data_IF_844611078507
#
_entry.id   IF_844611078507
#
_cell.length_a   1.000
_cell.length_b   1.000
_cell.length_c   1.000
_cell.angle_alpha   90.00
_cell.angle_beta   90.00
_cell.angle_gamma   90.00
#
_symmetry.space_group_name_H-M   'P 1'
#
loop_
_entity.id
_entity.type
_entity.pdbx_description
1 polymer ?
#
# COMPACT_ATOMS: atom_id res chain seq x y z
N UNK A 1 0.36 7.74 -15.71
CA UNK A 1 -0.34 8.71 -14.42
C UNK A 1 0.25 8.70 -13.18
N UNK A 2 0.29 10.04 -12.53
CA UNK A 2 1.29 9.81 -10.61
C UNK A 2 0.36 9.33 -10.08
N UNK A 3 0.32 8.57 -9.27
CA UNK A 3 -0.63 7.86 -8.29
C UNK A 3 0.17 7.51 -7.07
N UNK A 4 -0.30 8.03 -5.74
CA UNK A 4 0.88 7.35 -4.27
C UNK A 4 -0.22 6.82 -3.70
N UNK A 5 -0.11 5.61 -2.60
CA UNK A 5 -0.78 5.27 -2.20
C UNK A 5 -0.46 5.10 -0.59
N UNK A 6 -1.08 5.32 -0.13
CA UNK A 6 -1.01 5.61 0.92
C UNK A 6 -1.94 4.84 2.39
N UNK A 7 -1.27 4.04 2.98
CA UNK A 7 -1.57 3.24 4.23
C UNK A 7 -0.77 3.60 5.24
N UNK A 8 -1.96 3.59 6.61
CA UNK A 8 -0.69 4.10 7.75
C UNK A 8 -0.45 2.79 8.65
N UNK A 9 -0.99 1.68 8.47
CA UNK A 9 -0.10 0.46 9.34
C UNK A 9 0.05 -0.71 8.25
N UNK A 10 1.56 -0.59 7.88
CA UNK A 10 1.72 -1.76 6.78
C UNK A 10 2.53 -2.48 7.77
N UNK A 11 1.96 -3.11 8.64
CA UNK A 11 3.02 -3.95 9.86
C UNK A 11 2.56 -5.32 9.80
N UNK A 12 1.48 -5.75 9.22
CA UNK A 12 0.52 -6.95 9.22
C UNK A 12 0.13 -7.84 7.93
N UNK A 13 -0.62 -8.55 8.08
CA UNK A 13 -1.30 -9.33 6.43
C UNK A 13 -3.14 -9.21 7.05
N UNK A 14 -3.55 -8.26 6.54
CA UNK A 14 -5.10 -8.03 6.87
C UNK A 14 -5.99 -7.69 5.53
N UNK A 15 -7.21 -7.30 5.69
CA UNK A 15 -7.89 -6.63 4.70
C UNK A 15 -7.35 -5.95 4.23
N UNK A 16 -7.15 -5.05 4.76
CA UNK A 16 -6.57 -3.49 4.12
C UNK A 16 -5.25 -3.80 3.11
N UNK A 17 -4.60 -4.25 3.53
CA UNK A 17 -3.14 -4.91 2.62
C UNK A 17 -3.13 -5.64 1.69
N UNK A 18 -4.64 -6.75 1.83
CA UNK A 18 -5.25 -7.25 0.61
C UNK A 18 -5.56 -6.34 -0.39
N UNK A 19 -6.30 -5.00 0.34
CA UNK A 19 -6.75 -3.96 -0.68
C UNK A 19 -5.50 -2.93 -1.52
N UNK A 20 -4.57 -2.73 -0.48
CA UNK A 20 -3.01 -2.09 -1.27
C UNK A 20 -2.75 -2.95 -2.22
N UNK A 21 -2.29 -4.56 -1.94
CA UNK A 21 -2.01 -5.47 -3.29
C UNK A 21 -3.34 -5.62 -4.43
N UNK A 22 -4.21 -5.29 -4.20
CA UNK A 22 -5.42 -4.95 -5.42
C UNK A 22 -5.31 -3.68 -6.25
N UNK A 23 -4.28 -2.31 -5.16
CA UNK A 23 -4.29 -1.45 -6.19
C UNK A 23 -3.52 -0.93 -6.55
N UNK A 24 -2.30 -2.03 -5.99
CA UNK A 24 -0.67 -2.16 -6.58
C UNK A 24 -1.07 -3.18 -7.99
N UNK A 25 -1.87 -4.14 -8.40
CA UNK A 25 -2.43 -4.78 -9.68
C UNK A 25 -2.64 -3.47 -10.49
N UNK A 26 -3.33 -2.65 -10.09
CA UNK A 26 -3.99 -1.60 -10.92
C UNK A 26 -3.08 -0.07 -11.44
N UNK A 27 -2.10 0.02 -10.19
CA UNK A 27 -1.11 0.92 -10.69
C UNK A 27 -0.27 0.97 -9.85
N UNK A 28 0.88 -0.12 -11.06
CA UNK A 28 2.30 -1.04 -10.90
C UNK A 28 3.14 0.07 -10.15
N UNK A 29 3.07 1.24 -10.89
CA UNK A 29 4.19 2.36 -10.81
C UNK A 29 3.70 3.37 -9.65
N UNK A 30 2.62 3.01 -8.82
CA UNK A 30 2.31 3.89 -7.72
C UNK A 30 3.26 3.90 -6.59
N UNK A 31 3.61 5.33 -6.01
CA UNK A 31 4.55 5.22 -4.91
C UNK A 31 3.78 4.70 -3.51
N UNK A 32 4.31 3.89 -2.36
CA UNK A 32 3.82 3.57 -1.47
C UNK A 32 4.31 4.46 -0.08
N UNK A 33 3.43 4.73 0.31
CA UNK A 33 3.72 5.84 1.76
C UNK A 33 2.66 5.26 2.95
N UNK A 34 4.11 4.77 4.20
CA UNK A 34 3.53 4.16 5.19
C UNK A 34 3.91 5.06 6.70
N UNK A 35 3.36 5.31 7.61
CA UNK A 35 3.47 5.27 8.82
C UNK A 35 4.29 4.96 9.83
N UNK A 36 3.82 3.60 9.47
CA UNK A 36 4.40 2.23 10.25
C UNK A 36 5.01 0.94 9.87
N UNK A 37 6.46 0.77 9.58
CA UNK A 37 6.43 -0.03 8.87
C UNK A 37 7.33 -1.58 9.86
N UNK A 38 7.40 -2.91 9.87
CA UNK A 38 8.09 -3.28 10.46
C UNK A 38 8.69 -3.89 9.56
N UNK A 39 10.07 -4.25 10.01
CA UNK A 39 10.76 -4.70 9.07
C UNK A 39 11.65 -5.77 8.96
#
# INVERSE_FOLDING_TARGET
>A
MKVAIVHDWLTSYGGAETFVELLLRIYPDADIYTLVYDK
#
